data_IF_059025148021
#
_entry.id   IF_059025148021
#
_cell.length_a   1.000
_cell.length_b   1.000
_cell.length_c   1.000
_cell.angle_alpha   90.00
_cell.angle_beta   90.00
_cell.angle_gamma   90.00
#
_symmetry.space_group_name_H-M   'P 1'
#
loop_
_entity.id
_entity.type
_entity.pdbx_description
1 polymer ?
#
# COMPACT_ATOMS: atom_id res chain seq x y z
N UNK A 1 -0.90 -1.03 19.96
CA UNK A 1 -0.15 -1.01 18.60
C UNK A 1 -0.81 -0.93 17.53
N UNK A 2 -0.42 -0.17 16.97
CA UNK A 2 -0.78 -0.35 15.09
C UNK A 2 -0.63 -1.33 14.89
N UNK A 3 -1.65 -2.15 13.70
CA UNK A 3 -1.30 -3.16 12.53
C UNK A 3 -1.23 -2.26 11.77
N UNK A 4 0.36 -1.75 11.36
CA UNK A 4 0.82 -1.07 9.54
C UNK A 4 -0.51 -1.94 8.90
N UNK A 5 0.04 -3.33 8.64
CA UNK A 5 -0.74 -4.89 7.61
C UNK A 5 -2.19 -4.06 7.74
N UNK A 6 -2.83 -4.01 8.73
CA UNK A 6 -4.26 -4.15 8.77
C UNK A 6 -4.51 -2.49 8.42
N UNK A 7 -3.98 -1.42 8.83
CA UNK A 7 -4.26 -0.55 8.13
C UNK A 7 -4.36 -0.42 6.95
N UNK A 8 -3.15 -0.69 6.13
CA UNK A 8 -2.62 -0.29 4.90
C UNK A 8 -3.65 -1.25 3.88
N UNK A 9 -4.08 -2.80 3.99
CA UNK A 9 -5.08 -3.70 3.68
C UNK A 9 -6.45 -2.70 3.54
N UNK A 10 -6.65 -2.43 4.58
CA UNK A 10 -8.04 -1.90 4.79
C UNK A 10 -8.06 -0.76 3.94
N UNK A 11 -7.20 0.06 3.79
CA UNK A 11 -6.87 1.33 3.30
C UNK A 11 -7.07 1.00 1.31
N UNK A 12 -6.41 -0.31 1.17
CA UNK A 12 -6.04 -0.41 -0.08
C UNK A 12 -7.37 -1.13 -0.66
N UNK A 13 -7.93 -1.79 0.26
CA UNK A 13 -9.33 -2.18 0.08
C UNK A 13 -10.54 -1.51 -0.11
N UNK A 14 -10.77 0.19 0.79
CA UNK A 14 -11.27 0.71 0.44
C UNK A 14 -11.85 1.52 -0.74
N UNK A 15 -10.07 2.19 -1.15
CA UNK A 15 -10.03 3.16 -1.70
C UNK A 15 -9.48 2.26 -3.23
N UNK A 16 -9.92 0.85 -3.68
CA UNK A 16 -9.29 0.42 -4.72
C UNK A 16 -10.56 -0.78 -4.93
N UNK A 17 -11.00 -1.05 -4.23
CA UNK A 17 -12.21 -2.26 -4.33
C UNK A 17 -13.28 -1.97 -4.21
N UNK A 18 -14.15 -2.50 -4.82
CA UNK A 18 -14.95 -1.84 -5.55
C UNK A 18 -16.14 -2.76 -4.32
N UNK A 19 -16.69 -2.80 -3.66
CA UNK A 19 -18.38 -3.68 -2.63
C UNK A 19 -18.42 -4.92 -3.81
N UNK A 20 -18.66 -4.35 -4.53
CA UNK A 20 -19.62 -5.18 -5.72
C UNK A 20 -18.36 -5.99 -6.77
N UNK A 21 -16.98 -5.48 -6.06
CA UNK A 21 -16.07 -6.98 -6.62
C UNK A 21 -16.02 -8.08 -5.79
N UNK A 22 -15.94 -9.49 -6.56
CA UNK A 22 -15.80 -9.99 -5.51
C UNK A 22 -14.37 -10.72 -5.20
N UNK A 23 -13.24 -9.92 -5.30
CA UNK A 23 -12.17 -9.40 -5.06
C UNK A 23 -11.69 -10.01 -4.05
N UNK A 24 -10.94 -11.00 -3.50
CA UNK A 24 -10.36 -10.92 -2.03
C UNK A 24 -8.74 -10.64 -2.46
N UNK A 25 -8.49 -9.06 -1.68
CA UNK A 25 -7.14 -8.72 -1.42
C UNK A 25 -6.40 -9.13 0.23
N UNK A 26 -5.09 -9.87 -0.12
CA UNK A 26 -4.63 -10.45 1.15
C UNK A 26 -2.96 -9.60 0.46
N UNK A 27 -2.68 -9.63 2.13
CA UNK A 27 -1.18 -9.21 2.05
C UNK A 27 -0.38 -9.43 1.05
N UNK A 28 -0.46 -10.32 0.40
CA UNK A 28 0.64 -11.24 -0.64
C UNK A 28 -0.40 -10.88 -1.99
N UNK A 29 -1.35 -10.12 -1.85
CA UNK A 29 -1.85 -9.83 -3.58
C UNK A 29 -1.31 -9.03 -4.28
N UNK A 30 -1.06 -9.55 -5.42
CA UNK A 30 -0.31 -8.42 -6.10
C UNK A 30 -1.37 -7.10 -6.42
N UNK A 31 -0.48 -6.18 -5.77
CA UNK A 31 -1.59 -4.65 -6.41
C UNK A 31 -1.52 -4.10 -7.75
N UNK A 32 -0.65 -3.63 -7.82
CA UNK A 32 0.18 -3.37 -9.05
C UNK A 32 0.40 -4.20 -10.50
N UNK A 33 0.69 -5.24 -9.90
CA UNK A 33 0.74 -6.63 -11.11
C UNK A 33 -0.76 -7.09 -11.44
N UNK A 34 -1.22 -6.91 -10.78
CA UNK A 34 -2.78 -7.39 -11.07
C UNK A 34 -3.66 -6.13 -11.83
N UNK A 35 -3.45 -5.26 -11.65
CA UNK A 35 -3.91 -4.04 -12.26
C UNK A 35 -4.48 -3.44 -11.36
N UNK A 36 -5.00 -3.73 -10.13
CA UNK A 36 -6.03 -3.42 -8.54
C UNK A 36 -5.42 -1.60 -8.48
N UNK A 37 -3.88 -1.29 -8.67
CA UNK A 37 -3.55 -0.27 -8.47
C UNK A 37 -2.45 0.26 -9.26
N UNK A 38 -2.85 1.07 -9.75
CA UNK A 38 -2.44 1.94 -10.91
C UNK A 38 -1.04 2.40 -10.39
N UNK A 39 -0.27 2.98 -11.31
CA UNK A 39 0.97 4.19 -10.91
C UNK A 39 0.56 5.57 -10.56
N UNK A 40 -0.75 5.94 -10.52
CA UNK A 40 -1.19 7.12 -10.42
C UNK A 40 -2.21 6.79 -8.89
N UNK A 41 -2.52 5.79 -8.57
CA UNK A 41 -2.92 5.20 -7.12
C UNK A 41 -2.28 5.15 -6.32
N UNK A 42 -0.63 4.73 -7.15
CA UNK A 42 0.45 4.41 -5.99
C UNK A 42 1.01 5.62 -5.07
N UNK A 43 0.92 7.07 -5.79
CA UNK A 43 1.32 8.19 -5.43
C UNK A 43 0.31 8.92 -4.48
N UNK A 44 -1.18 8.23 -4.60
CA UNK A 44 -2.25 8.41 -3.30
C UNK A 44 -1.69 7.51 -2.25
N UNK A 45 -1.30 6.22 -2.69
CA UNK A 45 -1.25 5.70 -1.38
C UNK A 45 0.33 5.50 -0.84
N UNK A 46 1.30 5.88 -1.27
CA UNK A 46 2.52 6.68 -1.13
C UNK A 46 2.14 8.09 -0.40
N UNK A 47 1.42 8.99 -0.58
CA UNK A 47 0.85 10.06 0.21
C UNK A 47 0.32 9.73 1.74
N UNK A 48 -0.80 8.83 1.66
CA UNK A 48 -1.19 8.21 2.92
C UNK A 48 -0.60 7.70 4.11
N UNK A 49 0.18 6.71 3.25
CA UNK A 49 1.31 6.53 4.41
C UNK A 49 2.17 7.89 4.75
N UNK A 50 2.79 8.48 4.41
CA UNK A 50 3.83 9.32 4.38
C UNK A 50 2.67 10.29 5.80
N UNK A 51 1.60 10.62 5.11
CA UNK A 51 1.07 10.98 6.23
C UNK A 51 0.43 10.81 7.46
N UNK A 52 0.19 9.18 7.49
CA UNK A 52 -0.46 8.25 8.68
C UNK A 52 0.64 8.31 9.55
N UNK A 53 1.97 8.10 8.62
CA UNK A 53 3.22 7.34 9.53
C UNK A 53 4.01 8.48 10.15
N UNK A 54 3.92 9.81 9.71
CA UNK A 54 4.78 10.79 9.41
C UNK A 54 6.24 10.30 9.17
N UNK A 55 6.47 10.06 7.91
CA UNK A 55 7.60 9.30 7.63
C UNK A 55 7.98 10.03 6.04
N UNK A 56 8.73 10.15 5.35
CA UNK A 56 9.33 10.41 4.08
C UNK A 56 9.91 9.14 3.16
N UNK A 57 8.99 8.98 2.52
CA UNK A 57 9.51 7.82 1.42
C UNK A 57 9.99 8.86 0.03
N UNK A 58 11.29 8.09 0.11
CA UNK A 58 12.08 8.85 -1.19
C UNK A 58 11.53 7.75 -2.61
N UNK A 59 11.92 9.05 -3.91
CA UNK A 59 11.50 8.21 -4.84
C UNK A 59 11.76 7.05 -5.35
N UNK A 60 13.19 7.15 -4.73
CA UNK A 60 14.38 5.71 -5.52
C UNK A 60 13.60 4.28 -4.22
N UNK A 61 12.91 4.80 -3.72
CA UNK A 61 12.38 3.41 -2.60
C UNK A 61 10.79 3.18 -3.18
N UNK A 62 9.92 4.74 -3.58
CA UNK A 62 8.58 4.55 -4.02
C UNK A 62 8.29 3.70 -5.48
N UNK A 63 8.86 2.44 -5.55
CA UNK A 63 8.71 1.86 -6.86
C UNK A 63 7.73 1.16 -6.74
N UNK A 64 7.34 0.38 -8.18
CA UNK A 64 6.66 -0.35 -8.27
C UNK A 64 6.37 -1.62 -7.38
N UNK A 65 7.36 -2.10 -7.64
CA UNK A 65 7.95 -3.30 -6.95
C UNK A 65 7.41 -3.78 -5.52
N UNK A 66 7.85 -1.94 -4.54
CA UNK A 66 7.93 -2.09 -3.34
C UNK A 66 6.43 -1.66 -2.71
N UNK A 67 5.65 -1.27 -3.99
CA UNK A 67 4.15 -1.20 -3.81
C UNK A 67 3.32 -2.20 -4.07
N UNK A 68 3.49 -3.01 -4.50
CA UNK A 68 2.86 -4.80 -5.28
C UNK A 68 2.34 -5.07 -4.30
N UNK A 69 2.52 -5.36 -3.17
CA UNK A 69 1.90 -6.60 -2.10
C UNK A 69 2.07 -5.36 -0.72
N UNK A 70 0.85 -5.76 0.03
CA UNK A 70 0.96 -5.06 1.20
C UNK A 70 1.90 -5.37 2.11
N UNK A 71 2.29 -6.71 2.33
CA UNK A 71 3.67 -7.34 2.79
C UNK A 71 4.99 -6.07 2.74
N UNK A 72 5.18 -6.11 1.16
CA UNK A 72 6.20 -5.41 0.83
C UNK A 72 6.22 -3.80 1.52
N UNK A 73 4.78 -3.21 0.92
CA UNK A 73 4.51 -1.94 1.57
C UNK A 73 4.70 -1.54 3.71
N UNK A 74 4.42 -2.46 4.44
CA UNK A 74 4.40 -2.87 5.52
C UNK A 74 5.95 -2.39 5.57
N UNK A 75 7.00 -3.46 4.85
CA UNK A 75 8.14 -3.52 5.32
C UNK A 75 8.81 -2.27 4.85
N UNK A 76 8.17 -1.95 4.36
CA UNK A 76 8.96 -0.06 3.20
C UNK A 76 8.64 1.11 4.32
N UNK A 77 7.30 0.73 4.86
CA UNK A 77 6.77 1.75 6.20
C UNK A 77 8.04 1.28 7.45
N UNK A 78 8.31 0.28 7.86
CA UNK A 78 8.99 0.11 8.99
C UNK A 78 10.27 0.48 8.75
N UNK A 79 10.71 0.45 7.69
CA UNK A 79 12.21 0.57 7.38
C UNK A 79 11.75 2.29 7.96
N UNK A 80 10.95 3.07 7.41
CA UNK A 80 11.57 4.54 7.76
C UNK A 80 10.91 5.14 8.89
N UNK A 81 9.90 3.84 9.39
CA UNK A 81 9.79 4.24 10.61
C UNK A 81 10.44 4.08 12.07
N UNK A 82 11.26 2.40 11.45
CA UNK A 82 12.28 2.62 12.76
C UNK A 82 12.83 3.86 12.85
#
# INVERSE_FOLDING_TARGET
>A
MEDIKAAVLEYVIDEYVDEDDDIEVEADTPLISSGLVDSFSMVSLKAFLERTYSISIPDADASPEAFDTVNSIVTLVEKFKA
#
